data_IF_820989796414
#
_entry.id   IF_820989796414
#
_cell.length_a   1.000
_cell.length_b   1.000
_cell.length_c   1.000
_cell.angle_alpha   90.00
_cell.angle_beta   90.00
_cell.angle_gamma   90.00
#
_symmetry.space_group_name_H-M   'P 1'
#
loop_
_entity.id
_entity.type
_entity.pdbx_description
1 polymer ?
#
# COMPACT_ATOMS: atom_id res chain seq x y z
N UNK A 1 -13.54 -5.81 28.39
CA UNK A 1 -12.80 -5.09 27.08
C UNK A 1 -11.20 -4.75 27.10
N UNK A 2 -10.52 -4.61 26.12
CA UNK A 2 -9.79 -4.84 26.19
C UNK A 2 -9.02 -3.48 25.96
N UNK A 3 -7.94 -2.64 26.87
CA UNK A 3 -8.10 -1.65 26.81
C UNK A 3 -7.64 -1.22 25.40
N UNK A 4 -7.71 -0.25 25.14
CA UNK A 4 -7.24 0.59 23.80
C UNK A 4 -5.63 0.60 24.18
N UNK A 5 -5.08 0.25 22.83
CA UNK A 5 -3.39 0.60 23.39
C UNK A 5 -2.90 2.11 23.20
N UNK A 6 -3.57 2.85 22.56
CA UNK A 6 -3.69 4.46 22.59
C UNK A 6 -3.83 4.74 23.77
N UNK A 7 -4.77 4.39 24.73
CA UNK A 7 -4.49 4.57 26.09
C UNK A 7 -3.65 4.22 26.74
N UNK A 8 -3.08 2.71 26.88
CA UNK A 8 -1.69 2.27 27.81
C UNK A 8 -0.71 3.64 27.62
N UNK A 9 -0.58 4.32 26.23
CA UNK A 9 0.46 5.03 25.25
C UNK A 9 0.18 6.46 26.18
N UNK A 10 -1.30 6.69 26.91
CA UNK A 10 -1.21 7.88 27.50
C UNK A 10 -1.37 8.10 28.75
N UNK A 11 -0.07 8.17 29.51
CA UNK A 11 0.25 8.40 30.83
C UNK A 11 0.62 9.41 31.72
N UNK A 12 -0.68 10.33 31.98
CA UNK A 12 -0.59 11.98 32.86
C UNK A 12 0.20 11.91 33.71
N UNK A 13 1.26 12.91 33.37
CA UNK A 13 2.72 13.09 34.01
C UNK A 13 3.96 12.80 33.57
N UNK A 14 3.97 11.61 32.80
CA UNK A 14 5.05 11.52 31.47
C UNK A 14 5.67 12.53 31.10
N UNK A 15 6.63 12.60 31.12
CA UNK A 15 7.66 13.31 30.14
C UNK A 15 7.49 12.82 28.60
N UNK A 16 7.30 11.39 28.04
CA UNK A 16 7.79 11.55 26.66
C UNK A 16 6.00 11.86 26.17
N UNK A 17 4.61 11.63 27.40
CA UNK A 17 3.54 12.13 26.73
C UNK A 17 3.24 13.59 26.27
N UNK A 18 3.98 14.58 27.46
CA UNK A 18 4.26 15.69 26.62
C UNK A 18 5.06 16.17 25.40
N UNK A 19 5.79 15.48 25.36
CA UNK A 19 6.85 15.35 24.28
C UNK A 19 6.13 14.84 22.20
N UNK A 20 5.02 13.55 23.08
CA UNK A 20 4.21 13.56 21.73
C UNK A 20 2.84 14.45 21.73
N UNK A 21 2.53 14.96 22.20
CA UNK A 21 1.79 15.94 22.52
C UNK A 21 1.67 16.98 21.92
N UNK A 22 3.12 17.28 22.07
CA UNK A 22 3.97 18.91 21.47
C UNK A 22 3.92 18.92 19.76
N UNK A 23 4.59 17.50 19.77
CA UNK A 23 5.01 17.43 18.38
C UNK A 23 3.97 17.04 17.56
N UNK A 24 2.62 16.14 17.72
CA UNK A 24 1.30 16.10 17.13
C UNK A 24 0.48 17.66 16.89
N UNK A 25 0.65 18.14 18.33
CA UNK A 25 -0.41 19.44 18.28
C UNK A 25 1.08 20.42 17.10
N UNK A 26 2.45 20.50 16.61
CA UNK A 26 3.30 20.72 15.50
C UNK A 26 2.77 20.34 14.28
N UNK A 27 2.44 19.36 14.34
CA UNK A 27 1.68 18.80 12.62
C UNK A 27 0.41 19.19 13.01
N UNK A 28 -0.15 19.97 13.78
CA UNK A 28 -1.68 20.77 13.41
C UNK A 28 -2.99 20.07 14.24
N UNK A 29 -2.88 18.89 15.21
CA UNK A 29 -3.73 18.18 15.60
C UNK A 29 -3.66 19.16 16.84
N UNK A 30 -5.09 18.60 17.41
CA UNK A 30 -5.80 19.17 18.83
C UNK A 30 -5.34 18.18 19.64
N UNK A 31 -5.52 19.02 21.02
CA UNK A 31 -5.49 17.88 22.64
C UNK A 31 -7.08 16.82 21.99
N UNK A 32 -7.93 16.97 21.95
CA UNK A 32 -9.53 16.60 21.38
C UNK A 32 -8.89 15.07 20.12
N UNK A 33 -7.99 15.44 19.36
CA UNK A 33 -8.03 14.67 18.20
C UNK A 33 -6.76 13.47 18.55
N UNK A 34 -5.66 13.87 19.78
CA UNK A 34 -5.26 12.90 20.22
C UNK A 34 -5.97 12.30 21.13
N UNK A 35 -6.89 12.72 21.47
CA UNK A 35 -7.95 11.92 23.00
C UNK A 35 -7.84 10.65 22.23
N UNK A 36 -8.49 10.32 20.44
CA UNK A 36 -9.69 9.65 20.13
C UNK A 36 -8.99 8.49 19.80
N UNK A 37 -9.30 7.34 19.22
CA UNK A 37 -8.70 6.03 19.10
C UNK A 37 -8.07 6.09 17.75
N UNK A 38 -6.58 5.54 18.02
CA UNK A 38 -5.63 5.98 16.89
C UNK A 38 -5.71 5.19 16.18
N UNK A 39 -5.60 5.05 15.09
CA UNK A 39 -6.05 4.07 13.54
C UNK A 39 -4.82 4.06 12.50
N UNK A 40 -4.33 3.25 12.79
CA UNK A 40 -2.82 3.04 11.22
C UNK A 40 -2.96 3.09 10.13
N UNK A 41 -2.58 3.47 9.80
CA UNK A 41 -2.52 3.31 8.15
C UNK A 41 -1.30 2.33 7.71
N UNK A 42 -1.45 1.33 7.46
CA UNK A 42 0.18 0.92 6.64
C UNK A 42 0.00 1.03 4.83
N UNK A 43 0.88 1.96 4.38
CA UNK A 43 0.79 2.56 2.88
C UNK A 43 2.14 1.65 2.57
N UNK A 44 1.74 0.95 1.06
CA UNK A 44 2.57 0.22 0.31
C UNK A 44 3.17 1.18 -0.86
N UNK A 45 2.67 2.60 -0.94
CA UNK A 45 3.03 3.70 -1.71
C UNK A 45 4.19 4.08 -2.00
N UNK A 46 4.93 3.72 -3.44
CA UNK A 46 5.98 3.91 -3.91
C UNK A 46 5.87 4.46 -4.94
N UNK A 47 7.06 5.65 -5.55
CA UNK A 47 7.23 6.07 -6.99
C UNK A 47 7.63 5.24 -7.68
N UNK A 48 8.58 4.03 -7.61
CA UNK A 48 9.18 2.51 -7.60
C UNK A 48 8.36 1.77 -7.63
N UNK A 49 6.79 1.67 -7.58
CA UNK A 49 5.91 1.00 -7.82
C UNK A 49 4.96 1.37 -8.56
N UNK A 50 4.74 1.79 -9.82
CA UNK A 50 3.91 2.31 -10.75
C UNK A 50 2.35 1.68 -10.49
N UNK A 51 2.17 -0.03 -9.80
CA UNK A 51 1.10 -0.42 -10.07
C UNK A 51 0.13 0.09 -8.51
N UNK A 52 1.22 0.83 -7.42
CA UNK A 52 0.89 1.52 -5.92
C UNK A 52 0.54 3.02 -5.93
N UNK A 53 0.60 3.46 -7.42
CA UNK A 53 0.69 4.75 -7.61
C UNK A 53 -0.66 5.54 -7.38
N UNK A 54 -1.90 5.40 -7.51
CA UNK A 54 -3.24 5.72 -6.58
C UNK A 54 -3.16 5.34 -5.29
N UNK A 55 -2.70 4.73 -4.44
CA UNK A 55 -2.68 4.68 -2.86
C UNK A 55 -2.38 5.71 -2.01
N UNK A 56 -1.73 7.12 -2.23
CA UNK A 56 -2.02 8.10 -1.81
C UNK A 56 -3.43 9.06 -1.84
N UNK A 57 -4.27 8.52 -2.48
CA UNK A 57 -5.31 8.97 -2.76
C UNK A 57 -6.65 8.19 -2.34
N UNK A 58 -6.07 6.45 -1.99
CA UNK A 58 -6.54 5.49 -1.38
C UNK A 58 -6.75 6.25 0.35
N UNK A 59 -5.01 6.20 0.84
CA UNK A 59 -5.35 6.68 1.98
C UNK A 59 -5.72 8.03 2.53
N UNK A 60 -6.00 8.95 1.51
CA UNK A 60 -6.69 10.32 1.81
C UNK A 60 -7.52 9.93 2.31
N UNK A 61 -8.78 9.05 1.44
CA UNK A 61 -10.19 9.20 1.64
C UNK A 61 -10.03 7.80 2.64
N UNK A 62 -9.34 6.78 2.89
CA UNK A 62 -9.49 6.01 4.81
C UNK A 62 -8.94 7.22 5.38
N UNK A 63 -8.50 8.35 5.75
CA UNK A 63 -8.05 9.12 6.28
C UNK A 63 -10.05 9.66 6.76
N UNK A 64 -10.08 10.64 5.73
CA UNK A 64 -11.69 10.76 5.88
C UNK A 64 -12.23 10.00 6.43
N UNK A 65 -12.57 8.71 6.09
CA UNK A 65 -13.61 7.67 6.66
C UNK A 65 -13.07 7.72 8.27
N UNK A 66 -11.75 7.72 8.37
CA UNK A 66 -11.09 7.24 10.16
C UNK A 66 -12.08 8.72 11.17
N UNK A 67 -11.67 9.71 10.05
CA UNK A 67 -12.20 10.94 11.06
C UNK A 67 -13.60 10.72 11.30
N UNK A 68 -14.73 10.94 10.36
CA UNK A 68 -15.96 10.39 10.25
C UNK A 68 -16.55 9.44 11.27
N UNK A 69 -16.10 8.09 11.51
CA UNK A 69 -15.95 7.60 12.24
C UNK A 69 -15.70 7.93 13.87
N UNK A 70 -14.70 9.17 14.12
CA UNK A 70 -14.26 9.59 15.22
C UNK A 70 -13.05 9.01 15.19
N UNK A 71 -12.36 8.32 15.07
CA UNK A 71 -10.94 8.11 15.26
C UNK A 71 -9.63 8.87 14.91
N UNK A 72 -8.40 8.93 15.03
CA UNK A 72 -7.50 9.61 14.88
C UNK A 72 -6.85 8.69 13.72
N UNK A 73 -6.85 8.99 12.57
CA UNK A 73 -6.08 8.54 11.28
C UNK A 73 -4.17 8.95 11.54
N UNK A 74 -3.57 7.78 11.69
CA UNK A 74 -1.66 7.94 11.48
C UNK A 74 -1.34 7.09 10.26
N UNK A 75 -0.82 8.06 9.27
CA UNK A 75 -0.07 6.64 8.19
C UNK A 75 1.57 7.10 8.48
N UNK A 76 1.63 5.39 7.76
CA UNK A 76 3.50 5.02 8.06
C UNK A 76 3.16 4.11 6.82
N UNK A 77 4.00 4.40 6.04
CA UNK A 77 4.65 4.03 5.05
C UNK A 77 5.70 2.72 5.03
N UNK A 78 5.46 1.65 4.44
CA UNK A 78 5.94 0.56 4.31
C UNK A 78 7.04 0.42 3.27
N UNK A 79 7.57 -0.80 2.98
CA UNK A 79 8.55 -1.02 2.19
C UNK A 79 7.25 -1.73 0.81
N UNK A 80 7.68 -0.58 -0.70
CA UNK A 80 6.70 -1.07 -1.71
C UNK A 80 7.70 -2.26 -2.75
N UNK A 81 6.83 -3.08 -3.04
CA UNK A 81 8.00 -4.25 -3.53
C UNK A 81 7.25 -4.62 -4.87
N UNK A 82 8.08 -4.18 -5.59
CA UNK A 82 7.57 -4.45 -7.33
C UNK A 82 8.55 -4.41 -8.25
N UNK A 83 8.24 -6.07 -8.58
CA UNK A 83 9.58 -6.71 -9.63
C UNK A 83 10.01 -5.92 -11.07
N UNK A 84 9.47 -5.15 -11.62
CA UNK A 84 9.83 -4.44 -12.41
C UNK A 84 11.20 -3.12 -12.24
N UNK A 85 10.97 -3.27 -11.01
CA UNK A 85 12.50 -2.19 -9.98
C UNK A 85 13.30 -2.87 -9.51
N UNK A 86 13.48 -4.49 -9.27
CA UNK A 86 13.95 -5.14 -8.30
C UNK A 86 14.72 -6.53 -9.54
N UNK A 87 16.14 -6.40 -9.44
CA UNK A 87 17.53 -6.81 -10.43
C UNK A 87 17.01 -8.32 -9.92
N UNK A 88 16.58 -8.51 -9.09
CA UNK A 88 16.58 -9.70 -8.17
C UNK A 88 15.14 -10.29 -8.02
N UNK A 89 14.31 -11.84 -7.85
CA UNK A 89 13.64 -11.92 -7.66
C UNK A 89 12.96 -11.44 -6.30
N UNK A 90 11.46 -10.66 -6.51
CA UNK A 90 11.25 -9.68 -5.27
C UNK A 90 10.26 -10.23 -4.10
N UNK A 91 10.50 -11.96 -4.80
CA UNK A 91 9.69 -12.78 -3.82
C UNK A 91 10.35 -12.72 -2.31
N UNK A 92 11.82 -12.92 -2.25
CA UNK A 92 12.35 -13.05 -0.86
C UNK A 92 12.13 -11.63 0.03
N UNK A 93 11.82 -10.69 -0.84
CA UNK A 93 11.99 -9.00 -0.23
C UNK A 93 9.90 -9.35 0.42
N UNK A 94 9.20 -10.38 0.43
CA UNK A 94 7.91 -10.75 1.14
C UNK A 94 8.45 -10.45 2.84
N UNK A 95 9.00 -11.46 2.93
CA UNK A 95 9.27 -11.41 4.46
C UNK A 95 9.78 -10.13 5.20
N UNK A 96 10.64 -9.28 4.81
CA UNK A 96 11.27 -8.49 5.29
C UNK A 96 9.80 -7.28 5.14
N UNK A 97 9.33 -7.47 4.16
CA UNK A 97 7.59 -6.18 4.54
C UNK A 97 6.87 -7.32 5.37
N UNK A 98 6.88 -8.48 6.16
CA UNK A 98 6.04 -8.98 6.93
C UNK A 98 6.69 -8.63 8.06
N UNK A 99 7.85 -8.42 8.15
CA UNK A 99 8.85 -8.46 9.81
C UNK A 99 8.61 -6.67 9.85
N UNK A 100 8.50 -5.90 9.14
CA UNK A 100 8.24 -4.59 9.37
C UNK A 100 7.07 -3.86 9.28
N UNK A 101 6.52 -4.55 8.71
CA UNK A 101 5.00 -4.52 8.93
C UNK A 101 4.11 -4.61 10.44
N UNK A 102 4.76 -5.84 10.47
CA UNK A 102 4.70 -6.59 12.16
C UNK A 102 5.02 -5.66 12.93
N UNK A 103 6.03 -5.32 13.11
CA UNK A 103 7.12 -4.41 14.14
C UNK A 103 6.32 -3.28 14.34
N UNK A 104 6.42 -2.20 13.10
CA UNK A 104 5.22 -1.16 12.68
C UNK A 104 3.91 -1.13 13.75
N UNK A 105 3.08 -2.70 13.11
CA UNK A 105 1.92 -2.29 13.80
C UNK A 105 1.82 -2.35 15.39
N UNK A 106 2.96 -3.30 15.44
CA UNK A 106 3.02 -3.59 17.12
C UNK A 106 3.20 -2.69 18.13
N UNK A 107 4.81 -2.44 17.61
CA UNK A 107 5.25 -0.91 18.14
C UNK A 107 4.36 0.39 18.20
N UNK A 108 3.27 0.33 17.38
CA UNK A 108 2.79 2.24 17.52
C UNK A 108 1.55 1.63 18.03
N UNK A 109 1.04 2.65 18.55
CA UNK A 109 -0.36 2.78 19.55
C UNK A 109 -1.31 2.98 19.34
N UNK A 110 -1.49 1.56 17.91
CA UNK A 110 -2.58 1.67 16.81
C UNK A 110 -4.07 0.86 17.81
N UNK A 111 -5.23 1.02 18.22
CA UNK A 111 -5.95 0.45 18.33
C UNK A 111 -6.77 -0.19 17.21
N UNK A 112 -6.54 0.41 15.73
CA UNK A 112 -6.96 -0.47 14.52
C UNK A 112 -6.06 -0.21 13.23
N UNK A 113 -6.12 -1.13 12.54
CA UNK A 113 -5.15 -0.80 11.41
C UNK A 113 -6.15 -1.12 10.38
N UNK A 114 -5.68 -0.33 9.29
CA UNK A 114 -5.79 0.02 7.80
C UNK A 114 -4.68 -0.46 7.08
N UNK A 115 -4.66 -1.51 6.80
CA UNK A 115 -3.46 -1.84 5.41
C UNK A 115 -4.05 -1.99 3.84
N UNK A 116 -2.93 -0.96 3.44
CA UNK A 116 -3.39 -0.33 2.13
C UNK A 116 -2.07 -1.18 1.39
N UNK A 117 -2.45 -2.19 0.33
CA UNK A 117 -1.68 -2.82 -0.12
C UNK A 117 -2.33 -3.22 -1.58
N UNK A 118 -0.87 -3.92 -2.98
CA UNK A 118 -1.12 -4.30 -3.68
C UNK A 118 -0.57 -5.61 -4.37
N UNK A 119 -0.43 -6.50 -5.73
CA UNK A 119 0.13 -7.29 -5.57
C UNK A 119 0.32 -8.47 -5.10
N UNK A 120 0.61 -9.56 -5.47
CA UNK A 120 1.20 -11.00 -4.82
C UNK A 120 2.38 -10.92 -3.62
N UNK A 121 2.77 -9.67 -3.60
CA UNK A 121 4.14 -9.61 -2.67
C UNK A 121 3.59 -8.92 -1.39
N UNK A 122 3.20 -7.64 -1.89
CA UNK A 122 2.80 -7.13 -0.80
C UNK A 122 1.65 -7.32 0.06
N UNK A 123 0.42 -7.52 -0.82
CA UNK A 123 -0.74 -8.19 0.34
C UNK A 123 -0.48 -9.42 1.53
N UNK A 124 -0.17 -10.87 0.49
CA UNK A 124 0.59 -11.65 1.72
C UNK A 124 1.49 -11.52 2.51
N UNK A 125 2.35 -10.13 2.48
CA UNK A 125 3.06 -9.81 3.64
C UNK A 125 2.47 -9.14 4.51
N UNK A 126 1.70 -7.70 4.35
CA UNK A 126 0.95 -7.62 5.13
C UNK A 126 -0.26 -8.40 6.01
N UNK A 127 -0.87 -9.15 5.22
CA UNK A 127 -1.69 -10.10 6.27
C UNK A 127 -0.97 -11.01 7.04
N UNK A 128 0.27 -11.42 6.58
CA UNK A 128 1.14 -12.27 7.94
C UNK A 128 1.33 -11.63 8.97
N UNK A 129 1.58 -10.39 8.68
CA UNK A 129 2.17 -9.21 9.94
C UNK A 129 0.65 -9.03 10.84
N UNK A 130 -0.46 -8.78 9.82
CA UNK A 130 -1.53 -8.85 11.16
C UNK A 130 -2.09 -9.78 11.61
N UNK A 131 -1.71 -11.17 11.42
CA UNK A 131 -2.55 -12.34 12.04
C UNK A 131 -1.54 -12.19 12.78
N UNK A 132 -0.09 -12.05 12.70
CA UNK A 132 0.88 -12.20 13.96
C UNK A 132 0.79 -11.17 14.83
N UNK A 133 0.31 -9.73 14.44
CA UNK A 133 0.02 -8.78 15.51
C UNK A 133 -1.32 -9.34 16.35
N UNK A 134 -2.17 -9.57 15.70
CA UNK A 134 -3.78 -10.39 16.61
C UNK A 134 -4.61 -8.54 16.72
N UNK A 135 -4.21 -7.59 16.13
CA UNK A 135 -5.02 -6.39 16.52
C UNK A 135 -6.23 -6.22 15.31
N UNK A 136 -7.22 -5.08 15.53
CA UNK A 136 -8.10 -5.00 14.67
C UNK A 136 -7.83 -4.76 12.90
N UNK A 137 -7.97 -5.45 12.09
CA UNK A 137 -7.07 -4.99 11.13
C UNK A 137 -8.04 -5.04 9.87
N UNK A 138 -7.93 -4.26 8.93
CA UNK A 138 -8.66 -4.60 7.69
C UNK A 138 -7.95 -4.49 6.71
N UNK A 139 -7.80 -5.18 5.65
CA UNK A 139 -7.14 -4.78 4.27
C UNK A 139 -8.20 -4.40 3.16
N UNK A 140 -7.58 -3.06 2.68
CA UNK A 140 -7.85 -2.72 1.41
C UNK A 140 -6.73 -3.21 0.36
N UNK A 141 -7.46 -3.39 -0.62
CA UNK A 141 -6.77 -3.90 -1.74
C UNK A 141 -7.00 -2.56 -2.46
N UNK A 142 -5.46 -2.37 -3.70
CA UNK A 142 -5.43 -1.21 -3.84
C UNK A 142 -6.46 -2.00 -6.05
N UNK A 143 -6.66 -2.91 -5.75
CA UNK A 143 -7.11 -2.92 -6.93
C UNK A 143 -6.56 -3.45 -8.37
N UNK A 144 -7.43 -4.24 -9.60
CA UNK A 144 -6.93 -4.63 -10.62
C UNK A 144 -7.12 -3.09 -11.67
N UNK A 145 -5.66 -3.21 -12.48
CA UNK A 145 -5.88 -2.34 -13.82
C UNK A 145 -6.39 -2.46 -14.61
N UNK A 146 -7.36 -1.53 -15.12
CA UNK A 146 -7.65 -1.96 -16.59
C UNK A 146 -7.32 -2.11 -17.76
N UNK A 147 -7.47 -3.35 -18.25
CA UNK A 147 -6.93 -3.57 -19.63
C UNK A 147 -6.62 -2.51 -20.60
N UNK A 148 -5.88 -2.58 -21.50
CA UNK A 148 -4.67 -1.86 -22.44
C UNK A 148 -5.80 -1.96 -23.74
N UNK A 149 -5.67 -0.88 -24.65
CA UNK A 149 -6.35 -0.83 -26.00
C UNK A 149 -5.15 -0.64 -26.59
N UNK A 150 -5.34 -1.15 -28.14
CA UNK A 150 -4.34 -0.58 -28.95
C UNK A 150 -4.88 -0.55 -30.29
N UNK A 151 -5.76 -0.31 -31.33
CA UNK A 151 -6.60 -0.09 -32.37
C UNK A 151 -7.63 -0.68 -32.07
N UNK A 152 -8.67 -0.90 -31.18
CA UNK A 152 -9.87 -1.49 -30.79
C UNK A 152 -9.19 -2.52 -30.68
N UNK A 153 -8.42 -3.17 -30.24
CA UNK A 153 -7.76 -4.65 -29.54
C UNK A 153 -7.44 -4.25 -27.77
N UNK A 154 -8.37 -5.14 -27.18
CA UNK A 154 -8.03 -5.22 -26.13
C UNK A 154 -6.45 -5.94 -25.91
N UNK A 155 -5.49 -5.21 -25.32
CA UNK A 155 -4.53 -5.34 -24.92
C UNK A 155 -4.32 -6.19 -23.44
N UNK A 156 -3.48 -7.13 -22.73
CA UNK A 156 -3.24 -7.23 -21.64
C UNK A 156 -1.87 -7.57 -21.07
N UNK A 157 -1.23 -7.07 -19.83
CA UNK A 157 -0.09 -7.28 -19.40
C UNK A 157 -0.04 -8.76 -19.41
N UNK A 158 1.66 -8.91 -19.73
CA UNK A 158 2.07 -9.91 -19.82
C UNK A 158 1.81 -11.16 -21.04
N UNK A 159 1.06 -11.66 -21.76
CA UNK A 159 1.06 -12.42 -22.55
C UNK A 159 1.35 -11.45 -23.88
N UNK A 160 0.29 -10.44 -23.70
CA UNK A 160 0.89 -9.16 -24.90
C UNK A 160 1.92 -8.80 -24.63
N UNK A 161 2.69 -8.26 -24.06
CA UNK A 161 4.32 -8.16 -23.95
C UNK A 161 5.03 -8.98 -24.38
N UNK A 162 4.73 -9.95 -23.91
CA UNK A 162 5.74 -10.98 -24.91
C UNK A 162 5.64 -11.79 -25.99
N UNK A 163 3.99 -11.19 -27.00
CA UNK A 163 4.04 -11.57 -28.13
C UNK A 163 4.49 -9.94 -29.08
N UNK A 164 4.43 -8.92 -28.16
CA UNK A 164 4.98 -7.49 -28.65
C UNK A 164 6.40 -7.55 -28.48
N UNK A 165 7.20 -8.55 -28.14
CA UNK A 165 8.33 -8.35 -27.45
C UNK A 165 8.81 -9.65 -28.27
N UNK A 166 8.31 -10.69 -28.96
CA UNK A 166 9.17 -11.87 -29.80
C UNK A 166 8.93 -11.09 -31.24
N UNK A 167 7.54 -10.51 -31.75
CA UNK A 167 7.65 -9.92 -32.62
C UNK A 167 8.42 -8.80 -33.39
N UNK A 168 9.21 -8.33 -32.17
CA UNK A 168 10.63 -7.49 -32.49
C UNK A 168 11.93 -8.02 -32.35
N UNK A 169 12.21 -9.34 -31.45
CA UNK A 169 12.84 -10.52 -31.87
C UNK A 169 13.05 -11.01 -33.46
N UNK A 170 11.70 -11.10 -33.88
CA UNK A 170 11.64 -11.21 -35.01
C UNK A 170 11.47 -10.85 -36.27
N UNK A 171 11.91 -9.75 -35.94
CA UNK A 171 12.26 -8.50 -37.08
C UNK A 171 10.73 -8.14 -37.56
N UNK A 172 9.43 -8.11 -37.02
CA UNK A 172 8.24 -7.85 -37.49
C UNK A 172 8.11 -6.25 -37.25
N UNK A 173 8.35 -5.48 -36.06
CA UNK A 173 8.67 -4.70 -35.67
C UNK A 173 10.15 -4.09 -35.02
N UNK A 174 9.94 -2.60 -35.50
CA UNK A 174 11.15 -1.97 -35.19
C UNK A 174 11.06 -1.89 -33.31
N UNK A 175 11.89 -1.12 -32.60
CA UNK A 175 11.97 -0.76 -31.26
C UNK A 175 11.00 0.07 -30.99
N UNK A 176 10.85 1.17 -32.21
CA UNK A 176 9.90 2.59 -31.69
C UNK A 176 8.30 1.80 -31.75
N UNK A 177 8.09 1.09 -32.92
CA UNK A 177 7.11 0.82 -32.86
C UNK A 177 6.31 -0.46 -32.02
N UNK A 178 7.59 -1.17 -31.29
CA UNK A 178 6.96 -1.86 -29.83
C UNK A 178 6.75 -0.96 -28.80
N UNK A 179 7.68 -0.07 -28.35
CA UNK A 179 7.27 0.53 -27.56
C UNK A 179 6.19 1.84 -27.84
N UNK A 180 5.84 2.14 -28.47
CA UNK A 180 4.31 2.83 -29.03
C UNK A 180 3.02 1.97 -28.61
N UNK A 181 3.24 0.67 -29.08
CA UNK A 181 2.42 -0.15 -28.64
C UNK A 181 2.53 -0.55 -27.09
N UNK A 182 3.75 -1.05 -26.67
CA UNK A 182 3.84 -1.37 -24.89
C UNK A 182 2.86 0.08 -24.34
N UNK A 183 3.46 1.44 -24.66
CA UNK A 183 2.16 2.33 -23.63
C UNK A 183 0.93 2.52 -23.91
N UNK A 184 0.31 1.17 -25.07
CA UNK A 184 -1.15 0.62 -24.90
C UNK A 184 -1.62 -0.35 -23.88
N UNK A 185 -0.86 -0.91 -23.05
CA UNK A 185 -1.04 -2.26 -22.93
C UNK A 185 -1.55 -2.29 -21.48
N UNK A 186 -1.36 -1.28 -20.55
CA UNK A 186 -2.03 -0.68 -19.35
C UNK A 186 -2.74 0.60 -19.24
N UNK A 187 -4.38 0.19 -19.48
CA UNK A 187 -5.47 1.37 -19.03
C UNK A 187 -5.68 2.16 -17.62
N UNK A 188 -5.37 1.98 -16.88
CA UNK A 188 -4.81 2.48 -15.68
C UNK A 188 -3.85 2.12 -14.91
N UNK A 189 -3.48 3.14 -13.42
CA UNK A 189 -2.78 2.64 -12.68
C UNK A 189 -3.50 1.26 -11.84
N UNK A 190 -2.53 0.73 -11.18
CA UNK A 190 -3.45 -0.62 -10.37
C UNK A 190 -2.30 -1.50 -9.99
N UNK A 191 -2.77 -2.59 -8.92
CA UNK A 191 -1.63 -3.48 -8.84
C UNK A 191 -0.83 -4.47 -9.73
N UNK A 192 -2.19 -4.97 -10.58
CA UNK A 192 -1.93 -5.98 -11.23
C UNK A 192 -2.84 -5.80 -12.36
N UNK A 193 -2.90 -6.40 -14.04
CA UNK A 193 -3.74 -6.41 -14.73
C UNK A 193 -4.77 -7.94 -14.83
N UNK A 194 -3.68 -8.98 -13.78
CA UNK A 194 -4.68 -9.87 -13.46
C UNK A 194 -4.95 -9.51 -12.47
N UNK A 195 -6.90 -9.69 -12.39
CA UNK A 195 -7.75 -10.16 -11.23
C UNK A 195 -7.42 -11.48 -10.41
N UNK A 196 -7.21 -11.33 -9.44
CA UNK A 196 -7.01 -12.59 -8.53
C UNK A 196 -6.97 -12.72 -6.86
N UNK A 197 -6.33 -13.67 -6.44
CA UNK A 197 -6.13 -13.42 -4.86
C UNK A 197 -5.87 -12.16 -3.85
N UNK A 198 -4.62 -11.56 -4.92
CA UNK A 198 -4.23 -10.55 -4.40
C UNK A 198 -4.53 -9.07 -4.91
N UNK A 199 -5.71 -9.11 -5.50
CA UNK A 199 -6.30 -7.69 -5.85
C UNK A 199 -7.52 -7.01 -5.36
#
# INVERSE_FOLDING_TARGET
>A
MKNNNSQEWKHPGNRQELLRAALLQAMGYTSLDIDKPIIGILNTWAETNPGHLHFRQLSEAVKRGVWAAGGFPLEVNTLSICEVFFDLSSLIYRNLLSIESEELMARHPFDGIVLIGGCDKNIPAQLMAAVSVDKPTIFLPGGAMLPGSYKGETLCCGTDTFKLYNRYINGELTWDQMMDRAGCLYGSAGACPIMGTAN
#
